data_IF_572589963695
#
_entry.id   IF_572589963695
#
_cell.length_a   1.000
_cell.length_b   1.000
_cell.length_c   1.000
_cell.angle_alpha   90.00
_cell.angle_beta   90.00
_cell.angle_gamma   90.00
#
_symmetry.space_group_name_H-M   'P 1'
#
loop_
_entity.id
_entity.type
_entity.pdbx_description
1 polymer ?
#
# COMPACT_ATOMS: atom_id res chain seq x y z
N UNK A 1 15.51 -4.05 -7.70
CA UNK A 1 14.50 -3.40 -7.99
C UNK A 1 15.14 -2.41 -7.14
N UNK A 2 13.71 -0.84 -7.71
CA UNK A 2 14.02 0.19 -7.30
C UNK A 2 12.70 0.27 -6.73
N UNK A 3 12.63 1.36 -5.62
CA UNK A 3 11.73 1.46 -4.85
C UNK A 3 11.55 3.05 -4.19
N UNK A 4 10.26 3.38 -4.38
CA UNK A 4 10.25 5.28 -4.65
C UNK A 4 8.91 5.36 -3.85
N UNK A 5 9.40 5.98 -2.95
CA UNK A 5 8.43 6.90 -1.34
C UNK A 5 7.95 8.54 -1.80
N UNK A 6 6.94 8.35 -2.14
CA UNK A 6 6.54 9.47 -2.08
C UNK A 6 5.51 10.60 -1.03
N UNK A 7 6.25 11.89 -1.11
CA UNK A 7 5.64 12.64 0.50
C UNK A 7 5.23 14.00 0.07
N UNK A 8 4.68 13.94 -1.31
CA UNK A 8 4.14 15.11 -2.31
C UNK A 8 3.14 16.10 -1.09
N UNK A 9 2.55 14.66 -0.84
CA UNK A 9 1.01 15.11 0.37
C UNK A 9 1.43 14.83 1.27
N UNK A 10 1.10 16.05 2.20
CA UNK A 10 1.28 15.98 4.21
C UNK A 10 0.63 14.72 4.56
N UNK A 11 -0.65 14.24 4.01
CA UNK A 11 -1.87 13.34 4.65
C UNK A 11 -1.50 12.05 4.11
N UNK A 12 -0.67 11.64 3.55
CA UNK A 12 -0.09 10.29 2.70
C UNK A 12 0.92 9.88 1.99
N UNK A 13 0.85 8.85 2.33
CA UNK A 13 2.40 8.15 1.70
C UNK A 13 2.26 7.55 0.82
N UNK A 14 2.90 7.56 -0.40
CA UNK A 14 2.69 6.44 -1.94
C UNK A 14 4.01 6.00 -1.84
N UNK A 15 4.13 5.02 -2.72
CA UNK A 15 5.72 4.26 -2.96
C UNK A 15 5.49 3.21 -3.83
N UNK A 16 6.12 2.82 -4.59
CA UNK A 16 6.23 2.07 -6.10
C UNK A 16 7.55 1.17 -5.81
N UNK A 17 7.69 0.08 -6.26
CA UNK A 17 9.04 -1.23 -6.72
C UNK A 17 8.85 -1.71 -7.61
N UNK A 18 9.48 -1.86 -8.36
CA UNK A 18 9.73 -2.03 -9.65
C UNK A 18 10.66 -3.44 -9.46
N UNK A 19 10.58 -4.96 -9.91
CA UNK A 19 11.39 -6.00 -9.58
C UNK A 19 10.89 -6.90 -10.57
N UNK A 20 11.93 -7.94 -11.30
CA UNK A 20 11.30 -9.13 -11.72
C UNK A 20 10.43 -10.21 -10.68
N UNK A 21 10.68 -10.00 -9.32
CA UNK A 21 9.82 -10.91 -8.58
C UNK A 21 9.62 -10.35 -7.42
N UNK A 22 8.42 -8.98 -8.44
CA UNK A 22 7.98 -8.30 -7.55
C UNK A 22 6.34 -9.00 -7.49
N UNK A 23 5.20 -9.04 -6.32
CA UNK A 23 3.73 -9.67 -6.53
C UNK A 23 3.64 -9.74 -5.31
N UNK A 24 2.15 -9.80 -5.26
CA UNK A 24 1.15 -9.16 -3.96
C UNK A 24 2.04 -9.65 -2.72
N UNK A 25 2.48 -10.50 -2.58
CA UNK A 25 3.00 -10.82 -1.51
C UNK A 25 4.28 -9.86 -0.58
N UNK A 26 5.18 -9.62 -1.81
CA UNK A 26 6.03 -8.86 -1.88
C UNK A 26 4.99 -6.98 -1.18
N UNK A 27 4.72 -6.98 -1.89
CA UNK A 27 3.69 -5.66 -2.14
C UNK A 27 3.23 -6.01 -0.27
N UNK A 28 2.46 -6.81 0.03
CA UNK A 28 1.82 -7.07 1.81
C UNK A 28 3.12 -6.92 2.67
N UNK A 29 4.00 -7.75 2.24
CA UNK A 29 5.24 -7.71 2.95
C UNK A 29 5.70 -6.07 3.58
N UNK A 30 6.03 -5.36 2.12
CA UNK A 30 6.32 -3.84 2.53
C UNK A 30 5.30 -3.29 3.07
N UNK A 31 4.22 -3.60 2.84
CA UNK A 31 3.02 -2.88 3.68
C UNK A 31 2.74 -2.85 5.10
N UNK A 32 2.98 -4.34 5.31
CA UNK A 32 3.11 -4.32 6.75
C UNK A 32 4.00 -4.04 7.76
N UNK A 33 5.26 -3.79 7.31
CA UNK A 33 7.13 -3.35 7.60
C UNK A 33 6.36 -1.98 8.51
N UNK A 34 6.08 -1.18 7.01
CA UNK A 34 5.72 0.09 7.23
C UNK A 34 4.78 0.53 8.10
N UNK A 35 3.73 0.19 8.37
CA UNK A 35 2.67 0.16 9.01
C UNK A 35 2.56 -0.13 10.67
N UNK A 36 4.27 -1.59 11.08
CA UNK A 36 4.81 -1.43 11.83
C UNK A 36 5.56 -0.61 12.84
N UNK A 37 6.72 0.24 11.63
CA UNK A 37 7.06 1.41 11.84
C UNK A 37 6.57 2.48 12.28
N UNK A 38 5.14 2.76 11.68
CA UNK A 38 4.40 3.73 12.62
C UNK A 38 3.55 3.61 13.48
N UNK A 39 3.90 2.10 14.63
CA UNK A 39 3.51 1.84 15.42
C UNK A 39 2.29 0.75 15.28
N UNK A 40 1.56 0.73 14.68
CA UNK A 40 0.48 -0.26 14.35
C UNK A 40 0.68 -1.72 14.16
N UNK A 41 -0.37 -2.54 15.18
CA UNK A 41 0.03 -4.13 15.70
C UNK A 41 -0.84 -4.82 14.70
N UNK A 42 0.23 -5.75 14.22
CA UNK A 42 -0.54 -6.66 12.64
C UNK A 42 -2.01 -7.23 13.35
N UNK A 43 -2.14 -7.45 14.76
CA UNK A 43 -3.47 -8.11 15.11
C UNK A 43 -4.43 -7.00 15.08
N UNK A 44 -4.44 -5.90 14.56
CA UNK A 44 -5.80 -4.73 14.58
C UNK A 44 -5.77 -4.16 12.77
N UNK A 45 -4.76 -5.37 12.23
CA UNK A 45 -5.32 -5.09 10.78
C UNK A 45 -5.81 -5.72 9.96
N UNK A 46 -6.92 -5.63 9.13
CA UNK A 46 -7.78 -6.69 8.36
C UNK A 46 -7.18 -5.90 6.95
N UNK A 47 -6.78 -7.42 5.97
CA UNK A 47 -6.94 -7.29 4.78
C UNK A 47 -8.03 -7.55 3.64
N UNK A 48 -8.97 -6.40 3.41
CA UNK A 48 -9.86 -6.35 2.26
C UNK A 48 -9.90 -6.42 0.99
N UNK A 49 -10.20 -7.35 0.44
CA UNK A 49 -9.98 -7.29 -1.49
C UNK A 49 -10.49 -6.20 -1.78
N UNK A 50 -9.57 -4.77 -2.75
CA UNK A 50 -9.50 -3.61 -3.31
C UNK A 50 -10.62 -3.36 -4.74
N UNK A 51 -10.81 -2.95 -4.77
CA UNK A 51 -11.74 -2.60 -6.56
C UNK A 51 -10.55 -2.00 -7.36
N UNK A 52 -10.67 -2.95 -8.41
CA UNK A 52 -9.58 -2.65 -9.10
C UNK A 52 -9.74 -1.29 -10.50
N UNK A 53 -10.92 -1.18 -10.22
CA UNK A 53 -11.57 0.16 -11.29
C UNK A 53 -11.09 1.27 -9.96
N UNK A 54 -10.39 1.34 -8.65
CA UNK A 54 -10.24 2.66 -8.07
C UNK A 54 -8.52 3.01 -7.98
N UNK A 55 -7.81 2.55 -8.72
CA UNK A 55 -6.92 2.78 -8.89
C UNK A 55 -5.87 1.72 -10.21
N UNK A 56 -4.66 1.90 -10.97
CA UNK A 56 -3.99 1.64 -11.96
C UNK A 56 -3.55 -0.49 -11.51
N UNK A 57 -5.05 -0.91 -10.71
CA UNK A 57 -4.49 -1.92 -9.86
C UNK A 57 -4.76 -2.72 -10.78
N UNK A 58 -4.20 -4.43 -10.94
CA UNK A 58 -4.56 -5.77 -11.71
C UNK A 58 -5.71 -6.55 -10.72
N UNK A 59 -6.69 -6.63 -11.58
CA UNK A 59 -7.70 -7.15 -10.43
C UNK A 59 -7.60 -8.65 -10.10
N UNK A 60 -7.94 -9.08 -8.60
CA UNK A 60 -7.89 -9.98 -8.07
C UNK A 60 -6.36 -9.58 -7.08
N UNK A 61 -5.60 -8.50 -7.33
CA UNK A 61 -4.24 -7.89 -6.83
C UNK A 61 -4.05 -6.36 -6.23
N UNK A 62 -5.25 -6.62 -5.32
CA UNK A 62 -5.42 -5.11 -4.56
C UNK A 62 -6.18 -5.54 -3.65
N UNK A 63 -5.70 -4.80 -2.37
CA UNK A 63 -5.93 -4.79 -1.41
C UNK A 63 -6.15 -3.83 -0.72
N UNK A 64 -7.28 -2.79 0.16
CA UNK A 64 -7.39 -2.48 1.31
C UNK A 64 -6.81 -2.90 2.99
N UNK A 65 -5.90 -2.08 3.42
CA UNK A 65 -5.90 -2.06 4.84
C UNK A 65 -6.77 -1.57 5.40
N UNK A 66 -7.35 -2.27 6.62
CA UNK A 66 -8.64 -1.72 7.27
C UNK A 66 -7.98 -1.69 9.13
N UNK A 67 -7.85 -0.57 10.31
CA UNK A 67 -8.16 -1.00 10.96
C UNK A 67 -9.36 -0.55 12.14
N UNK A 68 -10.31 -1.75 11.97
CA UNK A 68 -11.75 -1.96 12.38
C UNK A 68 -12.45 -1.77 10.89
N UNK A 69 -13.17 -0.41 10.78
CA UNK A 69 -14.11 0.25 10.04
C UNK A 69 -13.34 1.19 9.27
N UNK A 70 -11.82 1.84 9.71
CA UNK A 70 -11.24 2.61 8.94
C UNK A 70 -10.19 2.10 7.94
N UNK A 71 -10.93 2.90 6.57
CA UNK A 71 -9.47 2.36 5.72
C UNK A 71 -8.50 3.74 5.81
N UNK A 72 -7.32 2.88 6.05
CA UNK A 72 -5.95 3.30 6.03
C UNK A 72 -5.02 3.15 5.43
N UNK A 73 -5.34 2.98 4.05
CA UNK A 73 -4.01 2.22 2.92
C UNK A 73 -4.98 1.35 1.85
N UNK A 74 -4.20 1.67 0.94
CA UNK A 74 -3.81 0.70 0.11
C UNK A 74 -2.80 -0.06 -0.80
N UNK A 75 -2.72 -1.35 -1.36
CA UNK A 75 -1.41 -1.39 -1.96
C UNK A 75 -1.71 -2.89 -2.94
N UNK A 76 -1.03 -3.27 -3.71
CA UNK A 76 -1.21 -4.40 -5.08
C UNK A 76 -0.14 -4.13 -6.06
N UNK A 77 -0.70 -4.84 -7.24
CA UNK A 77 0.09 -4.80 -8.31
C UNK A 77 -0.53 -4.28 -9.12
N UNK A 78 0.22 -3.26 -10.16
CA UNK A 78 -0.36 -2.48 -11.26
C UNK A 78 -0.38 -3.27 -11.86
N UNK A 79 -1.84 -2.87 -12.59
CA UNK A 79 -1.37 -3.59 -14.30
C UNK A 79 -0.83 -3.63 -15.45
N UNK A 80 -0.45 -4.53 -15.85
CA UNK A 80 0.62 -4.75 -16.68
C UNK A 80 0.16 -3.74 -17.78
N UNK A 81 -0.98 -3.13 -18.45
CA UNK A 81 -1.60 -2.14 -19.52
C UNK A 81 -1.16 -1.01 -19.08
N UNK A 82 -1.16 -0.50 -17.83
CA UNK A 82 -0.82 1.00 -16.93
C UNK A 82 0.77 0.98 -17.31
N UNK A 83 1.48 -0.30 -16.66
CA UNK A 83 3.27 -0.01 -16.75
C UNK A 83 3.39 -0.54 -18.09
N UNK A 84 3.43 -1.12 -18.89
CA UNK A 84 3.80 -0.66 -20.09
C UNK A 84 3.68 0.03 -21.25
N UNK A 85 2.48 1.22 -20.58
CA UNK A 85 2.42 2.74 -21.09
C UNK A 85 4.00 3.72 -21.12
N UNK A 86 4.29 3.08 -19.85
CA UNK A 86 5.41 3.86 -19.47
C UNK A 86 6.83 3.10 -19.45
N UNK A 87 6.70 2.54 -20.66
CA UNK A 87 7.70 0.86 -21.22
C UNK A 87 8.22 0.23 -20.17
N UNK A 88 7.67 0.09 -18.41
CA UNK A 88 8.29 -0.62 -17.80
C UNK A 88 7.69 -2.43 -18.26
N UNK A 89 8.59 -3.18 -17.96
CA UNK A 89 8.37 -4.78 -18.43
C UNK A 89 8.55 -5.58 -17.36
N UNK A 90 8.82 -5.13 -16.06
CA UNK A 90 8.57 -5.85 -15.10
C UNK A 90 7.57 -5.82 -14.30
N UNK A 91 7.13 -6.96 -13.35
CA UNK A 91 6.10 -6.34 -12.36
C UNK A 91 6.11 -4.99 -11.15
N UNK A 92 4.99 -4.66 -11.35
CA UNK A 92 4.94 -3.09 -10.40
C UNK A 92 4.31 -3.53 -9.19
N UNK A 93 4.55 -3.21 -7.81
CA UNK A 93 3.62 -3.29 -6.90
C UNK A 93 3.87 -1.88 -6.40
N UNK A 94 2.81 -1.67 -5.84
CA UNK A 94 2.79 -0.20 -5.23
C UNK A 94 1.20 -0.04 -3.73
N UNK A 95 1.25 1.03 -3.31
CA UNK A 95 0.87 1.08 -2.48
C UNK A 95 0.67 3.05 -1.61
N UNK A 96 -0.45 3.24 -0.92
CA UNK A 96 -0.53 4.33 -0.75
C UNK A 96 -0.89 3.99 1.06
N UNK A 97 -0.51 4.86 1.99
CA UNK A 97 -0.82 5.58 3.36
C UNK A 97 -1.53 6.65 3.51
N UNK A 98 -2.84 6.97 3.94
CA UNK A 98 -3.24 7.64 4.95
C UNK A 98 -2.88 8.02 5.80
N UNK A 99 -1.40 8.98 6.52
CA UNK A 99 -0.61 9.29 7.27
C UNK A 99 -1.85 9.52 8.83
N UNK A 100 -2.43 10.81 8.72
CA UNK A 100 -3.50 11.60 9.55
C UNK A 100 -4.08 10.05 9.54
N UNK A 101 -4.77 9.74 9.04
CA UNK A 101 -5.88 8.57 9.35
C UNK A 101 -5.55 7.46 10.31
N UNK A 102 -4.53 7.23 10.01
CA UNK A 102 -3.41 6.03 10.72
C UNK A 102 -3.26 6.19 12.38
N UNK A 103 -2.58 7.76 12.55
CA UNK A 103 -2.66 8.45 13.24
C UNK A 103 -3.67 8.27 14.14
N UNK A 104 -4.87 9.02 13.73
CA UNK A 104 -5.93 8.81 14.32
C UNK A 104 -6.67 7.42 14.76
N UNK A 105 -6.27 6.56 14.54
CA UNK A 105 -7.05 5.42 14.46
C UNK A 105 -5.78 4.34 15.04
N UNK A 106 -5.37 4.79 15.74
CA UNK A 106 -3.68 3.82 16.36
C UNK A 106 -4.52 4.29 18.30
N UNK A 107 -4.48 2.80 18.86
CA UNK A 107 -5.23 3.31 20.22
C UNK A 107 -3.92 3.73 20.94
N UNK A 108 -2.76 4.11 20.53
CA UNK A 108 -1.69 4.42 21.79
C UNK A 108 -1.42 5.68 21.30
N UNK A 109 -1.34 6.77 22.37
CA UNK A 109 -1.21 8.13 22.36
C UNK A 109 0.49 8.44 21.68
N UNK A 110 1.03 7.51 22.56
CA UNK A 110 2.47 7.50 22.85
C UNK A 110 2.98 7.60 21.22
N UNK A 111 2.91 7.46 20.28
CA UNK A 111 3.45 7.08 19.02
C UNK A 111 2.57 8.37 18.40
N UNK A 112 1.51 9.16 18.89
CA UNK A 112 1.23 10.52 18.22
C UNK A 112 1.41 11.38 18.28
#
# INVERSE_FOLDING_TARGET
GATVIDHSNSTSVAWACADANAGFSTAKGFCMSLLRDLGANENDLTLVEGAPNEGPWLAGRVAKVMIGDIHIGTFGEVDPSVSHKFGLRVPIHAGEFYVNTIVDALPDPLFR
#
